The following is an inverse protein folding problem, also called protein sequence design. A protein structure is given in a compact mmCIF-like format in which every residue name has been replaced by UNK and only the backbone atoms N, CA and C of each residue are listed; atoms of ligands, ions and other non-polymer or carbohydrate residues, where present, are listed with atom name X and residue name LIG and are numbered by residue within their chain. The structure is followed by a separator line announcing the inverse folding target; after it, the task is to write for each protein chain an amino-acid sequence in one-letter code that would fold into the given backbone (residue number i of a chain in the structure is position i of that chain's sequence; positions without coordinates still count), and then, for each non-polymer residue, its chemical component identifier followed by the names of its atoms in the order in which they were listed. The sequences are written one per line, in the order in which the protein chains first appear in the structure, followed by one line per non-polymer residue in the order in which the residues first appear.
data_IF_622695610831
#
_entry.id   IF_622695610831
#
_cell.length_a   1.000
_cell.length_b   1.000
_cell.length_c   1.000
_cell.angle_alpha   90.00
_cell.angle_beta   90.00
_cell.angle_gamma   90.00
#
_symmetry.space_group_name_H-M   'P 1'
#
loop_
_entity.id
_entity.type
_entity.pdbx_description
1 polymer ?
#
# COMPACT_ATOMS: atom_id res chain seq x y z
N UNK A 1 6.90 1.81 -4.69
CA UNK A 1 7.14 3.58 -4.12
C UNK A 1 6.13 3.70 -3.56
N UNK A 2 6.50 5.05 -2.64
CA UNK A 2 5.31 5.88 -2.11
C UNK A 2 4.92 6.62 -2.54
N UNK A 3 3.24 7.39 -1.94
CA UNK A 3 2.84 8.19 -2.70
C UNK A 3 3.07 9.41 -3.42
N UNK A 4 4.46 10.08 -2.25
CA UNK A 4 5.35 10.98 -2.29
C UNK A 4 6.37 10.96 -3.73
N UNK A 5 6.60 9.62 -3.62
CA UNK A 5 7.52 9.44 -4.93
C UNK A 5 6.35 9.80 -6.23
N UNK A 6 5.46 9.05 -5.97
CA UNK A 6 4.33 8.68 -7.13
C UNK A 6 3.81 10.41 -7.59
N UNK A 7 3.72 11.11 -6.63
CA UNK A 7 3.89 12.60 -7.15
C UNK A 7 4.74 13.13 -7.24
N UNK A 8 6.11 12.95 -6.89
CA UNK A 8 7.12 13.40 -7.56
C UNK A 8 7.27 13.56 -8.93
N UNK A 9 7.16 12.09 -9.55
CA UNK A 9 6.62 11.80 -10.75
C UNK A 9 5.97 12.21 -11.52
N UNK A 10 4.68 12.44 -11.04
CA UNK A 10 3.55 13.31 -11.41
C UNK A 10 4.07 14.90 -12.06
N UNK A 11 4.97 15.47 -10.80
CA UNK A 11 5.25 16.44 -11.34
C UNK A 11 6.30 16.89 -12.13
N UNK A 12 7.26 15.69 -12.30
CA UNK A 12 8.57 15.80 -13.30
C UNK A 12 7.39 15.26 -14.33
N UNK A 13 6.77 14.69 -14.91
CA UNK A 13 5.59 14.67 -16.06
C UNK A 13 4.70 15.83 -16.51
N UNK A 14 4.53 16.47 -15.61
CA UNK A 14 3.66 18.02 -15.76
C UNK A 14 4.90 18.89 -15.81
N UNK A 15 5.79 19.23 -15.64
CA UNK A 15 7.41 20.22 -16.44
C UNK A 15 7.76 19.46 -17.35
N UNK A 16 7.63 18.17 -17.99
CA UNK A 16 8.57 18.01 -18.84
C UNK A 16 7.36 17.94 -19.85
N UNK A 17 6.30 17.86 -19.90
CA UNK A 17 5.03 18.35 -20.40
C UNK A 17 5.14 20.00 -21.08
N UNK A 18 5.38 20.73 -19.92
CA UNK A 18 5.23 22.06 -19.75
C UNK A 18 6.84 22.26 -21.04
N UNK A 19 7.69 21.41 -20.85
CA UNK A 19 9.18 22.24 -21.80
C UNK A 19 8.77 21.46 -22.89
N UNK A 20 7.83 20.43 -23.38
CA UNK A 20 7.64 20.07 -24.83
C UNK A 20 7.10 21.33 -25.53
N UNK A 21 6.51 22.20 -25.16
CA UNK A 21 6.20 23.33 -25.87
C UNK A 21 7.47 24.40 -26.34
N UNK A 22 8.65 23.71 -25.84
CA UNK A 22 10.04 24.72 -26.02
C UNK A 22 10.02 24.40 -27.73
N UNK A 23 9.88 23.07 -27.49
CA UNK A 23 10.59 22.66 -29.05
C UNK A 23 9.30 22.32 -30.42
N UNK A 24 8.58 23.42 -29.81
CA UNK A 24 7.47 24.04 -30.74
C UNK A 24 8.26 24.73 -31.88
N UNK A 25 8.34 24.66 -33.21
CA UNK A 25 8.77 25.52 -34.51
C UNK A 25 7.85 26.28 -34.34
N UNK A 26 8.74 27.90 -33.97
CA UNK A 26 7.97 29.12 -34.13
C UNK A 26 7.60 29.26 -35.34
N UNK A 27 6.62 29.89 -35.89
CA UNK A 27 6.53 30.37 -37.67
C UNK A 27 7.59 31.54 -37.72
N UNK A 28 8.49 31.74 -38.69
CA UNK A 28 8.99 32.36 -39.16
C UNK A 28 8.20 33.83 -39.63
N UNK A 29 7.21 34.19 -39.58
CA UNK A 29 6.74 35.54 -39.64
C UNK A 29 6.45 35.78 -38.66
N UNK A 30 6.18 35.08 -36.97
CA UNK A 30 5.75 35.51 -36.44
C UNK A 30 7.40 35.79 -34.95
N UNK A 31 8.32 35.05 -35.80
CA UNK A 31 9.85 35.34 -35.22
C UNK A 31 9.85 36.69 -35.84
N UNK A 32 9.65 36.80 -36.85
CA UNK A 32 10.34 38.13 -37.78
C UNK A 32 9.23 39.47 -37.30
N UNK A 33 7.96 38.89 -37.18
CA UNK A 33 7.37 40.08 -36.40
C UNK A 33 7.47 40.75 -35.15
N UNK A 34 8.21 39.42 -34.09
CA UNK A 34 8.86 40.14 -32.66
C UNK A 34 10.09 41.04 -32.89
N UNK A 35 10.64 40.26 -34.02
CA UNK A 35 11.91 40.90 -34.14
C UNK A 35 12.14 42.55 -34.59
N UNK A 36 11.05 42.75 -35.39
CA UNK A 36 10.59 44.01 -35.59
C UNK A 36 9.91 45.24 -34.53
N UNK A 37 9.05 44.29 -33.72
CA UNK A 37 8.75 45.06 -32.24
C UNK A 37 9.77 44.81 -31.17
N UNK A 38 10.84 44.24 -31.22
CA UNK A 38 11.62 44.32 -30.08
C UNK A 38 12.64 45.72 -30.45
N UNK A 39 13.06 45.89 -32.21
CA UNK A 39 13.29 47.10 -32.50
C UNK A 39 12.92 47.91 -31.96
N UNK A 40 11.58 48.52 -32.42
CA UNK A 40 10.69 49.40 -32.32
C UNK A 40 10.85 49.45 -30.70
N UNK A 41 10.86 49.11 -29.61
CA UNK A 41 10.60 49.39 -28.76
C UNK A 41 12.31 49.82 -27.94
N UNK A 42 13.25 49.11 -28.64
CA UNK A 42 14.60 49.59 -28.20
C UNK A 42 14.89 51.12 -28.99
N UNK A 43 14.72 51.10 -30.11
CA UNK A 43 14.37 52.86 -30.44
C UNK A 43 13.97 53.81 -29.35
N UNK A 44 12.91 53.39 -29.16
CA UNK A 44 11.93 54.27 -28.49
C UNK A 44 12.81 54.44 -27.02
N UNK A 45 13.24 53.66 -26.27
CA UNK A 45 13.89 53.40 -25.32
C UNK A 45 14.98 54.79 -25.56
N UNK A 46 15.95 54.71 -26.56
CA UNK A 46 17.02 55.15 -26.91
C UNK A 46 16.66 56.43 -27.38
N UNK A 47 15.68 56.87 -27.63
CA UNK A 47 14.73 58.26 -28.20
C UNK A 47 14.49 58.65 -26.27
N UNK A 48 14.07 57.97 -25.57
CA UNK A 48 13.63 58.10 -24.10
C UNK A 48 14.92 58.36 -23.54
N UNK A 49 16.05 58.17 -23.70
CA UNK A 49 17.63 58.11 -23.08
C UNK A 49 18.31 59.62 -23.59
N UNK A 50 17.16 60.43 -24.91
CA UNK A 50 18.69 61.35 -25.43
C UNK A 50 18.95 61.03 -26.30
N UNK A 51 19.56 59.80 -26.61
CA UNK A 51 19.99 59.75 -28.25
C UNK A 51 19.21 59.58 -29.15
N UNK A 52 19.79 60.12 -30.32
CA UNK A 52 19.91 60.61 -31.67
C UNK A 52 19.57 59.16 -32.46
N UNK A 53 18.29 58.79 -32.47
CA UNK A 53 18.48 57.31 -33.26
C UNK A 53 18.87 57.23 -34.67
N UNK A 54 18.24 58.54 -35.39
CA UNK A 54 18.10 58.92 -36.57
C UNK A 54 18.99 58.40 -37.27
N UNK A 55 20.25 58.67 -36.48
CA UNK A 55 21.85 58.91 -36.56
C UNK A 55 22.98 56.95 -36.51
N UNK A 56 22.28 56.75 -36.01
CA UNK A 56 22.95 55.20 -35.47
C UNK A 56 22.70 54.71 -36.66
N UNK A 57 23.80 53.30 -36.97
CA UNK A 57 23.56 52.13 -37.57
C UNK A 57 22.87 51.46 -37.49
N UNK A 58 22.31 50.59 -38.29
CA UNK A 58 21.18 49.07 -37.74
C UNK A 58 21.70 48.28 -37.00
N UNK A 59 23.18 48.12 -36.97
CA UNK A 59 24.18 47.22 -35.35
C UNK A 59 24.04 48.12 -34.90
N UNK A 60 24.20 49.59 -34.62
CA UNK A 60 24.59 50.28 -33.27
C UNK A 60 23.19 49.78 -32.69
N UNK A 61 21.82 50.30 -33.19
CA UNK A 61 20.57 49.63 -33.17
C UNK A 61 20.36 48.42 -31.70
N UNK A 62 20.80 47.74 -32.41
CA UNK A 62 20.77 46.10 -32.37
C UNK A 62 21.68 45.66 -31.49
N UNK A 63 22.95 46.78 -30.63
CA UNK A 63 23.47 46.45 -29.87
C UNK A 63 22.60 47.41 -28.43
N UNK A 64 22.02 48.30 -28.82
CA UNK A 64 21.10 48.52 -27.70
C UNK A 64 20.57 47.87 -26.29
N UNK A 65 20.58 47.57 -25.32
CA UNK A 65 20.00 47.16 -24.30
C UNK A 65 18.12 47.43 -24.14
N UNK A 66 17.68 46.30 -24.36
CA UNK A 66 16.53 45.79 -24.52
C UNK A 66 15.91 46.89 -23.00
N UNK A 67 14.55 47.14 -22.81
CA UNK A 67 14.46 48.04 -21.19
C UNK A 67 14.16 46.65 -20.02
N UNK A 68 14.36 46.81 -19.07
CA UNK A 68 14.27 45.93 -18.02
C UNK A 68 13.13 45.06 -17.88
N UNK A 69 12.49 44.18 -18.80
CA UNK A 69 11.37 43.21 -18.55
C UNK A 69 10.48 43.27 -19.60
N UNK A 70 11.09 44.11 -21.29
CA UNK A 70 10.53 43.48 -22.17
C UNK A 70 11.33 42.55 -22.95
N UNK A 71 11.77 41.74 -23.21
CA UNK A 71 11.99 40.83 -23.27
C UNK A 71 10.60 39.79 -23.76
N UNK A 72 10.63 39.44 -24.89
CA UNK A 72 9.67 38.45 -25.45
C UNK A 72 9.60 37.54 -24.91
N UNK A 73 9.08 37.09 -23.65
CA UNK A 73 9.07 35.52 -23.53
C UNK A 73 8.96 34.72 -24.87
N UNK A 74 9.45 33.38 -24.82
CA UNK A 74 9.49 32.33 -25.68
C UNK A 74 8.08 31.85 -25.20
N UNK A 75 7.45 31.19 -26.64
CA UNK A 75 6.06 30.94 -26.50
C UNK A 75 5.84 29.52 -25.09
N UNK A 76 6.78 28.87 -24.73
CA UNK A 76 7.10 27.70 -23.85
C UNK A 76 6.72 28.37 -22.36
N UNK A 77 7.09 29.74 -22.42
CA UNK A 77 7.33 30.71 -21.20
C UNK A 77 5.41 31.16 -20.92
N UNK A 78 5.53 31.84 -21.98
CA UNK A 78 3.82 32.50 -21.75
C UNK A 78 3.03 31.23 -22.20
N UNK A 79 3.15 30.39 -22.58
CA UNK A 79 2.17 28.88 -21.66
C UNK A 79 2.24 28.09 -20.45
N UNK A 80 3.11 28.45 -19.83
CA UNK A 80 3.76 27.90 -18.35
C UNK A 80 3.46 28.83 -17.35
N UNK A 81 3.23 30.24 -17.68
CA UNK A 81 2.87 31.34 -17.26
C UNK A 81 1.12 31.94 -17.23
N UNK A 82 0.86 31.11 -17.82
CA UNK A 82 -0.56 31.17 -18.46
C UNK A 82 -1.63 30.82 -17.17
N UNK A 83 -2.56 31.49 -16.86
CA UNK A 83 -2.85 31.56 -15.65
C UNK A 83 -3.90 29.67 -15.57
N UNK A 84 -4.64 29.41 -16.58
CA UNK A 84 -5.24 28.41 -16.63
C UNK A 84 -4.24 27.36 -16.55
N UNK A 85 -3.22 27.15 -17.18
CA UNK A 85 -2.30 26.16 -17.31
C UNK A 85 -1.57 25.99 -15.94
N UNK A 86 -1.53 26.79 -15.08
CA UNK A 86 -0.55 27.05 -13.96
C UNK A 86 -1.49 26.79 -13.01
N UNK A 87 -2.86 27.12 -12.41
CA UNK A 87 -4.23 26.14 -12.30
C UNK A 87 -4.30 24.56 -12.46
N UNK A 88 -4.44 23.95 -13.32
CA UNK A 88 -4.67 22.94 -13.62
C UNK A 88 -3.21 22.05 -13.78
N UNK A 89 -2.09 22.77 -14.04
CA UNK A 89 -0.92 22.19 -13.29
C UNK A 89 -0.45 21.98 -11.50
N UNK A 90 -1.16 22.77 -10.96
CA UNK A 90 -1.29 22.85 -9.54
C UNK A 90 -2.44 22.05 -9.17
N UNK A 91 -3.49 21.94 -9.69
CA UNK A 91 -4.47 20.69 -9.24
C UNK A 91 -3.73 19.11 -9.46
N UNK A 92 -2.87 19.00 -10.53
CA UNK A 92 -2.70 18.09 -11.06
C UNK A 92 -1.67 17.56 -10.11
N UNK A 93 -0.68 18.42 -9.66
CA UNK A 93 0.56 18.67 -8.99
C UNK A 93 0.06 18.20 -7.15
N UNK A 94 -1.45 18.27 -7.04
CA UNK A 94 -1.80 17.84 -5.55
C UNK A 94 -2.68 16.99 -5.53
N UNK A 95 -2.81 15.85 -6.93
CA UNK A 95 -4.02 15.41 -6.71
C UNK A 95 -3.45 13.53 -5.96
N UNK A 96 -2.16 13.29 -6.38
CA UNK A 96 -2.32 12.02 -5.58
C UNK A 96 -1.77 12.46 -3.68
N UNK A 97 -1.51 13.66 -3.31
CA UNK A 97 -1.28 13.75 -2.04
C UNK A 97 -2.11 14.75 -1.52
N UNK A 98 -3.17 15.38 -2.13
CA UNK A 98 -4.45 14.96 -1.37
C UNK A 98 -5.40 13.79 -1.85
N UNK A 99 -5.14 12.95 -2.34
CA UNK A 99 -5.32 11.86 -2.36
C UNK A 99 -5.53 11.06 -0.68
N UNK A 100 -4.40 11.30 0.52
CA UNK A 100 -4.81 11.09 1.84
C UNK A 100 -5.98 11.16 2.14
N UNK A 101 -7.43 11.17 1.01
CA UNK A 101 -8.24 11.62 1.60
C UNK A 101 -9.46 10.67 2.05
N UNK A 102 -10.45 10.80 2.84
CA UNK A 102 -11.31 9.95 3.87
C UNK A 102 -11.77 8.43 2.98
N UNK A 103 -11.56 8.55 1.69
CA UNK A 103 -11.74 7.45 0.42
C UNK A 103 -10.58 6.27 0.95
N UNK A 104 -9.31 6.67 1.03
CA UNK A 104 -8.60 5.65 1.43
C UNK A 104 -8.82 5.07 2.65
N UNK A 105 -8.67 5.73 3.95
CA UNK A 105 -9.31 5.43 5.02
C UNK A 105 -10.45 4.46 5.08
N UNK A 106 -11.49 4.90 4.36
CA UNK A 106 -12.78 3.94 3.68
C UNK A 106 -12.42 2.92 3.02
N UNK A 107 -11.64 2.77 2.48
CA UNK A 107 -11.17 1.62 1.54
C UNK A 107 -10.47 0.80 2.70
N UNK A 108 -9.48 1.19 3.19
CA UNK A 108 -8.98 0.67 3.86
C UNK A 108 -9.46 -0.37 5.04
N UNK A 109 -10.47 0.44 5.75
CA UNK A 109 -11.55 0.62 6.56
C UNK A 109 -11.71 -1.18 6.68
N UNK A 110 -12.06 -2.10 6.17
CA UNK A 110 -12.70 -2.77 4.98
C UNK A 110 -11.37 -4.19 6.17
N UNK A 111 -10.16 -3.67 5.74
CA UNK A 111 -9.32 -5.09 5.93
C UNK A 111 -8.98 -4.93 7.30
N UNK A 112 -9.14 -3.91 7.89
CA UNK A 112 -9.21 -3.43 9.30
C UNK A 112 -9.84 -4.72 10.48
N UNK A 113 -11.06 -4.93 9.47
CA UNK A 113 -11.86 -6.34 10.02
C UNK A 113 -10.85 -7.72 10.36
N UNK A 114 -9.98 -7.80 9.65
CA UNK A 114 -9.06 -8.77 9.96
C UNK A 114 -7.68 -8.38 10.76
N UNK A 115 -7.74 -7.35 11.36
CA UNK A 115 -6.59 -7.19 12.16
C UNK A 115 -5.90 -8.06 13.18
N UNK A 116 -7.04 -9.08 13.92
CA UNK A 116 -6.73 -9.97 14.58
C UNK A 116 -5.68 -10.92 13.94
N UNK A 117 -5.26 -11.09 12.67
CA UNK A 117 -4.57 -11.55 12.18
C UNK A 117 -2.96 -11.61 12.33
N UNK A 118 -3.18 -10.43 12.11
CA UNK A 118 -1.52 -9.24 12.43
C UNK A 118 -0.80 -8.99 13.57
N UNK A 119 -1.96 -8.01 13.96
CA UNK A 119 -2.24 -7.87 15.99
C UNK A 119 -1.41 -8.81 16.28
N UNK A 120 -2.48 -9.80 17.09
CA UNK A 120 -2.20 -11.05 17.99
C UNK A 120 -1.10 -11.63 17.63
N UNK A 121 -0.39 -12.30 18.82
CA UNK A 121 0.60 -13.68 18.41
C UNK A 121 0.16 -14.71 18.46
N UNK A 122 -0.04 -15.43 17.36
CA UNK A 122 -0.71 -16.74 17.17
C UNK A 122 -0.85 -17.60 18.58
N UNK A 123 0.66 -17.91 18.62
CA UNK A 123 0.88 -18.50 19.78
C UNK A 123 0.17 -18.57 21.17
N UNK A 124 0.39 -16.93 21.34
CA UNK A 124 -0.08 -16.59 22.92
C UNK A 124 -1.65 -16.90 22.51
N UNK A 125 -2.39 -16.39 21.81
CA UNK A 125 -3.78 -16.56 21.70
C UNK A 125 -4.25 -17.82 21.68
N UNK A 126 -3.55 -18.81 20.95
CA UNK A 126 -3.83 -20.42 21.02
C UNK A 126 -3.64 -20.79 22.06
N UNK A 127 -2.39 -20.38 22.97
CA UNK A 127 -2.36 -20.92 24.13
C UNK A 127 -3.53 -20.41 25.07
N UNK A 128 -3.75 -19.30 25.53
CA UNK A 128 -4.82 -19.14 25.76
C UNK A 128 -5.91 -19.19 25.53
N UNK A 129 -6.41 -19.72 24.52
CA UNK A 129 -7.74 -20.35 24.23
C UNK A 129 -7.62 -21.83 24.58
N UNK A 130 -6.79 -22.63 24.77
CA UNK A 130 -6.37 -24.21 24.90
C UNK A 130 -6.46 -24.59 26.04
N UNK A 131 -6.35 -23.20 26.90
CA UNK A 131 -6.18 -23.36 28.72
C UNK A 131 -7.41 -22.80 28.92
N UNK A 132 -8.52 -22.65 28.66
CA UNK A 132 -9.62 -23.04 28.87
C UNK A 132 -10.82 -24.08 28.27
N UNK A 133 -9.60 -25.07 28.09
CA UNK A 133 -10.08 -26.43 27.79
C UNK A 133 -11.24 -26.62 26.60
N UNK A 134 -11.66 -25.86 25.32
CA UNK A 134 -12.47 -25.87 24.56
C UNK A 134 -12.99 -27.02 24.09
N UNK A 135 -14.39 -27.76 23.91
CA UNK A 135 -14.68 -28.72 23.31
C UNK A 135 -14.48 -29.00 22.18
N UNK A 136 -14.80 -30.33 21.46
CA UNK A 136 -14.45 -30.29 20.21
C UNK A 136 -15.18 -29.94 19.39
N UNK A 137 -17.07 -29.31 19.67
CA UNK A 137 -17.44 -28.06 18.76
C UNK A 137 -17.32 -26.77 18.88
N UNK A 138 -16.24 -26.20 19.42
CA UNK A 138 -15.90 -24.71 20.06
C UNK A 138 -14.50 -25.24 19.02
N UNK A 139 -13.63 -25.65 18.91
CA UNK A 139 -12.48 -26.11 18.38
C UNK A 139 -13.13 -26.33 16.54
N UNK A 140 -14.16 -26.95 16.46
CA UNK A 140 -14.81 -26.74 15.25
C UNK A 140 -15.08 -25.50 14.24
N UNK A 141 -15.63 -25.15 15.39
CA UNK A 141 -16.17 -23.86 14.79
C UNK A 141 -15.30 -22.78 14.58
N UNK A 142 -13.66 -22.76 15.41
CA UNK A 142 -12.57 -21.68 15.20
C UNK A 142 -12.42 -21.96 14.23
N UNK A 143 -11.94 -23.40 13.46
CA UNK A 143 -11.89 -23.72 12.43
C UNK A 143 -12.41 -23.57 11.03
N UNK A 144 -13.58 -22.86 11.11
CA UNK A 144 -14.52 -22.95 10.22
C UNK A 144 -14.88 -21.72 9.96
N UNK A 145 -14.78 -20.45 11.46
CA UNK A 145 -14.41 -19.08 10.73
C UNK A 145 -13.01 -18.85 10.18
N UNK A 146 -12.18 -19.41 10.56
CA UNK A 146 -10.85 -19.23 9.76
C UNK A 146 -10.96 -19.66 8.63
N UNK A 147 -11.27 -20.99 8.11
CA UNK A 147 -11.90 -20.83 6.43
C UNK A 147 -12.44 -20.31 6.05
N UNK A 148 -13.70 -19.36 6.99
CA UNK A 148 -14.68 -18.95 6.11
C UNK A 148 -14.01 -17.15 6.03
N UNK A 149 -13.38 -16.85 7.01
CA UNK A 149 -12.06 -15.85 6.70
C UNK A 149 -11.01 -15.81 5.72
N UNK A 150 -10.34 -17.10 5.76
CA UNK A 150 -9.55 -17.20 4.23
C UNK A 150 -10.57 -17.00 3.17
N UNK A 151 -11.45 -17.84 3.19
CA UNK A 151 -12.51 -17.58 1.61
C UNK A 151 -12.87 -16.17 1.30
N UNK A 152 -13.37 -15.43 2.43
CA UNK A 152 -13.69 -14.28 1.77
C UNK A 152 -12.48 -13.03 1.72
N UNK A 153 -11.48 -13.43 2.47
CA UNK A 153 -9.67 -12.88 1.99
C UNK A 153 -9.32 -12.80 0.45
N UNK A 154 -9.89 -14.08 -0.11
CA UNK A 154 -9.32 -14.63 -1.71
C UNK A 154 -10.36 -14.17 -2.42
N UNK A 155 -11.83 -13.89 -2.09
CA UNK A 155 -12.98 -13.62 -3.08
C UNK A 155 -12.71 -11.77 -2.86
N UNK A 156 -12.10 -11.07 -2.11
CA UNK A 156 -11.54 -9.72 -2.38
C UNK A 156 -10.79 -9.44 -3.82
N UNK A 157 -11.64 -7.61 -4.37
CA UNK A 157 -10.83 -7.04 -5.30
C UNK A 157 -9.87 -7.32 -5.72
N UNK A 158 -9.19 -7.59 -6.46
CA UNK A 158 -7.75 -7.60 -6.86
C UNK A 158 -7.11 -6.57 -6.87
N UNK A 159 -7.73 -5.36 -7.01
CA UNK A 159 -7.70 -4.16 -7.13
C UNK A 159 -8.59 -3.05 -6.58
N UNK A 160 -8.12 -2.08 -5.70
CA UNK A 160 -8.96 -1.16 -5.60
C UNK A 160 -8.80 0.63 -5.62
N UNK A 161 -9.38 1.15 -6.60
CA UNK A 161 -9.15 2.46 -7.06
C UNK A 161 -9.32 3.60 -5.98
N UNK A 162 -8.27 4.52 -5.81
CA UNK A 162 -8.90 5.29 -4.62
C UNK A 162 -8.44 7.05 -6.02
N UNK A 163 -9.26 7.72 -6.14
CA UNK A 163 -8.84 8.62 -6.89
C UNK A 163 -7.37 8.30 -8.18
N UNK A 164 -6.98 9.04 -8.13
CA UNK A 164 -5.58 8.83 -9.58
C UNK A 164 -4.96 7.37 -9.42
N UNK A 165 -4.61 7.14 -8.20
CA UNK A 165 -4.04 5.70 -7.99
C UNK A 165 -4.72 4.30 -7.81
N UNK A 166 -4.11 3.07 -8.21
CA UNK A 166 -4.84 1.86 -7.65
C UNK A 166 -4.03 0.93 -7.03
N UNK A 167 -4.70 0.76 -6.00
CA UNK A 167 -3.95 -0.17 -5.05
C UNK A 167 -4.43 -1.72 -5.18
N UNK A 168 -3.74 -2.36 -6.32
CA UNK A 168 -2.90 -3.62 -5.96
C UNK A 168 -3.23 -4.84 -4.56
N UNK A 169 -4.11 -5.24 -4.42
CA UNK A 169 -4.07 -5.86 -3.02
C UNK A 169 -3.61 -7.57 -2.95
N UNK A 170 -3.26 -7.68 -4.52
CA UNK A 170 -2.95 -9.33 -4.74
C UNK A 170 -2.44 -9.89 -3.66
N UNK A 171 -1.01 -8.96 -3.29
CA UNK A 171 0.28 -9.57 -2.45
C UNK A 171 -0.47 -9.46 -0.79
N UNK A 172 -1.26 -8.61 -0.48
CA UNK A 172 -1.91 -8.27 0.95
C UNK A 172 -2.71 -9.66 1.02
N UNK A 173 -3.40 -9.68 -0.15
CA UNK A 173 -4.18 -11.39 -0.01
C UNK A 173 -3.79 -12.47 0.46
N UNK A 174 -2.68 -12.64 -0.16
CA UNK A 174 -1.80 -14.18 -0.15
C UNK A 174 -1.63 -14.09 1.05
N UNK A 175 -0.88 -12.89 1.33
CA UNK A 175 -0.06 -12.48 3.19
C UNK A 175 -0.98 -13.08 4.20
N UNK A 176 -2.44 -12.33 3.86
CA UNK A 176 -3.42 -12.96 5.16
C UNK A 176 -4.14 -13.98 4.64
N UNK A 177 -4.16 -14.78 3.82
CA UNK A 177 -4.17 -15.68 3.38
C UNK A 177 -3.21 -17.16 4.20
N UNK A 178 -2.12 -16.38 4.42
CA UNK A 178 -0.72 -17.21 4.62
C UNK A 178 -0.89 -17.49 6.04
N UNK A 179 -1.38 -16.14 6.68
CA UNK A 179 -1.71 -15.89 8.37
C UNK A 179 -2.88 -16.74 8.61
N UNK A 180 -3.99 -17.12 7.92
CA UNK A 180 -4.98 -17.77 8.40
C UNK A 180 -4.47 -19.10 8.39
N UNK A 181 -3.71 -19.61 7.30
CA UNK A 181 -2.95 -21.08 7.20
C UNK A 181 -2.03 -20.88 8.26
N UNK A 182 -1.68 -19.97 9.11
CA UNK A 182 -0.79 -20.05 10.09
C UNK A 182 -1.43 -20.23 11.22
N UNK A 183 -2.59 -19.49 11.77
CA UNK A 183 -3.05 -19.78 12.55
C UNK A 183 -3.90 -21.37 12.73
N UNK A 184 -4.79 -21.81 11.34
CA UNK A 184 -5.20 -22.72 11.92
C UNK A 184 -4.06 -24.30 11.80
N UNK A 185 -2.85 -23.95 11.78
CA UNK A 185 -1.87 -24.49 11.62
C UNK A 185 -1.42 -25.18 13.16
N UNK A 186 -1.30 -23.61 13.97
CA UNK A 186 -1.48 -23.63 15.29
C UNK A 186 -2.22 -23.84 16.06
N UNK A 187 -3.93 -23.78 16.09
CA UNK A 187 -4.70 -24.58 16.66
C UNK A 187 -4.53 -26.11 16.61
N UNK A 188 -4.57 -26.42 15.11
CA UNK A 188 -4.13 -28.22 14.80
C UNK A 188 -2.88 -28.73 15.83
N UNK A 189 -2.04 -28.24 15.58
CA UNK A 189 -0.73 -28.28 16.45
C UNK A 189 -1.11 -28.88 17.95
N UNK A 190 -1.74 -27.77 19.00
CA UNK A 190 -1.94 -27.69 19.97
C UNK A 190 -3.32 -28.44 20.48
N UNK A 191 -4.05 -28.54 19.35
CA UNK A 191 -4.98 -29.70 19.41
C UNK A 191 -4.57 -30.97 19.47
N UNK A 192 -3.77 -31.57 18.49
CA UNK A 192 -3.00 -32.52 18.75
C UNK A 192 -2.11 -33.00 19.38
N UNK A 193 -1.33 -32.08 20.21
CA UNK A 193 -0.55 -31.72 21.46
C UNK A 193 -1.95 -32.74 22.64
N UNK A 194 -2.54 -31.92 22.82
CA UNK A 194 -3.71 -32.46 23.57
C UNK A 194 -4.46 -33.89 23.38
N UNK A 195 -4.75 -34.10 22.24
CA UNK A 195 -4.96 -35.25 22.19
C UNK A 195 -3.86 -36.37 22.24
N UNK A 196 -2.74 -36.01 22.01
CA UNK A 196 -1.28 -36.86 22.25
C UNK A 196 -1.28 -37.38 23.92
N UNK A 197 -1.35 -36.02 24.37
CA UNK A 197 -1.36 -36.59 26.13
C UNK A 197 -2.32 -37.26 26.58
N UNK A 198 -3.64 -36.90 26.04
CA UNK A 198 -4.74 -37.68 26.68
C UNK A 198 -4.59 -39.17 26.19
N UNK A 199 -4.44 -39.40 24.64
CA UNK A 199 -3.90 -40.67 24.29
C UNK A 199 -2.91 -42.00 25.21
N UNK A 200 -1.98 -40.63 25.30
CA UNK A 200 -0.51 -40.96 26.84
C UNK A 200 -1.09 -41.76 27.80
N UNK A 201 -1.99 -40.95 28.16
CA UNK A 201 -2.36 -41.16 29.41
C UNK A 201 -3.55 -42.58 29.81
N UNK A 202 -4.50 -42.67 28.69
CA UNK A 202 -5.09 -44.02 28.60
C UNK A 202 -4.45 -45.21 28.48
N UNK A 203 -3.46 -44.65 27.35
CA UNK A 203 -2.70 -45.85 26.64
C UNK A 203 -1.47 -46.55 28.31
N UNK A 204 -1.20 -45.96 29.38
CA UNK A 204 -0.40 -45.76 30.25
C UNK A 204 -1.49 -46.54 31.59
N UNK A 205 -2.83 -45.71 31.82
CA UNK A 205 -3.34 -46.43 32.44
C UNK A 205 -3.81 -47.90 31.94
N UNK A 206 -4.24 -48.18 30.57
CA UNK A 206 -4.39 -49.07 29.79
C UNK A 206 -3.07 -50.72 29.74
N UNK A 207 -2.17 -50.00 29.92
CA UNK A 207 -1.02 -51.07 30.22
C UNK A 207 -0.68 -51.08 31.23
N UNK A 208 -0.99 -50.13 32.76
CA UNK A 208 -0.49 -50.93 33.88
C UNK A 208 -2.20 -52.02 34.29
N UNK A 209 -2.96 -51.73 33.68
CA UNK A 209 -4.38 -52.55 34.17
C UNK A 209 -3.91 -53.95 33.50
N UNK A 210 -3.48 -53.91 32.20
CA UNK A 210 -3.43 -54.88 31.55
C UNK A 210 -1.71 -56.28 32.32
N UNK A 211 -1.21 -55.26 32.88
CA UNK A 211 0.23 -55.83 33.82
C UNK A 211 -0.18 -56.43 35.33
N UNK A 212 -0.95 -55.43 35.68
CA UNK A 212 -1.98 -56.16 36.57
C UNK A 212 -2.78 -57.61 36.49
N UNK A 213 -3.39 -57.25 35.73
CA UNK A 213 -4.44 -58.80 34.97
C UNK A 213 -3.91 -59.78 34.65
N UNK A 214 -2.60 -59.31 33.92
CA UNK A 214 -1.69 -60.53 33.62
C UNK A 214 -0.83 -61.37 34.83
N UNK A 215 -0.49 -60.86 35.74
CA UNK A 215 -0.34 -61.89 36.88
C UNK A 215 -0.79 -63.17 37.18
N UNK A 216 0.01 -64.29 37.11
CA UNK A 216 -0.97 -65.45 37.47
C UNK A 216 -1.32 -65.93 38.65
N UNK A 217 -2.77 -66.11 39.13
CA UNK A 217 -3.70 -65.86 40.13
C UNK A 217 -2.99 -67.65 40.78
N UNK A 218 -2.29 -67.58 42.15
CA UNK A 218 -2.13 -68.20 43.28
C UNK A 218 -2.91 -68.47 44.08
N UNK A 219 -3.25 -67.35 44.74
CA UNK A 219 -3.88 -66.96 45.56
C UNK A 219 -5.49 -66.22 45.95
N UNK A 220 -6.15 -66.24 46.93
CA UNK A 220 -7.22 -65.48 47.07
C UNK A 220 -6.89 -63.76 47.07
N UNK A 221 -5.67 -63.87 47.55
CA UNK A 221 -5.26 -62.25 47.45
C UNK A 221 -4.88 -61.62 46.00
N UNK A 222 -4.68 -62.78 45.12
CA UNK A 222 -4.40 -62.22 43.70
C UNK A 222 -5.79 -62.15 42.84
N UNK A 223 -6.87 -63.04 43.32
CA UNK A 223 -8.01 -62.47 42.93
C UNK A 223 -8.78 -60.89 43.52
N UNK A 224 -8.67 -61.04 44.57
CA UNK A 224 -8.90 -59.96 45.21
C UNK A 224 -8.13 -58.78 44.48
N UNK A 225 -6.99 -58.67 44.20
CA UNK A 225 -6.52 -57.44 43.53
C UNK A 225 -6.17 -57.53 41.87
N UNK A 226 -6.84 -58.60 41.38
CA UNK A 226 -7.44 -58.01 40.17
C UNK A 226 -9.22 -58.28 39.76
N UNK A 227 -9.76 -58.01 40.85
CA UNK A 227 -11.42 -57.76 40.67
C UNK A 227 -11.31 -55.92 41.37
N UNK A 228 -10.20 -55.85 42.29
CA UNK A 228 -9.71 -53.94 42.32
C UNK A 228 -9.52 -53.47 41.01
N UNK A 229 -8.47 -53.81 40.46
CA UNK A 229 -8.71 -53.14 39.65
C UNK A 229 -9.38 -53.10 38.10
N UNK A 230 -10.62 -53.96 38.29
CA UNK A 230 -11.37 -53.97 37.19
C UNK A 230 -12.48 -53.26 37.83
N UNK A 231 -12.39 -53.04 39.06
CA UNK A 231 -13.60 -52.16 39.45
C UNK A 231 -13.16 -50.89 39.66
N UNK A 232 -11.97 -50.30 39.11
CA UNK A 232 -11.38 -48.88 39.40
C UNK A 232 -11.54 -48.27 38.20
#
# INVERSE_FOLDING_TARGET
PTLDEMQQRVNKAIRTALKMAADIPQWRHLALTQRQQQRKLQEESAKAEGRDVDKMTPEELEELKLPAGSAIKPLHRIIADHKDVAKVASQLGSLIGGGRSAEERGTFKEFYRFQGLWIEEINVRVKEYMDTQPTLSDMAAVFKDLFETEAEIINLPQSYQVGPVLYCTERLKTALAEECRAWRLAYGKALNDRCGRAMGEVLEWFENLKKLLARPVQDLDDVRAHMAALSE
#
